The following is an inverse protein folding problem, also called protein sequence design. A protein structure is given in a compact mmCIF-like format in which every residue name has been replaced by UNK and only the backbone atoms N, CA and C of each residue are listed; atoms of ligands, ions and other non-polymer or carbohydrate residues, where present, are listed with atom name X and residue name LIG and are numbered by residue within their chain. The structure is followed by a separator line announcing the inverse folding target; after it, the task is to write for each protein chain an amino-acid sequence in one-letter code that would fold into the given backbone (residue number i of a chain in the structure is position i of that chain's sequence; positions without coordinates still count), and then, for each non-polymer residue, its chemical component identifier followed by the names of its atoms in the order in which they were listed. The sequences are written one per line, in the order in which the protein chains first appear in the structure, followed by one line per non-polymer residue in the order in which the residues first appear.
data_IF_275109723808
#
_entry.id   IF_275109723808
#
_cell.length_a   1.000
_cell.length_b   1.000
_cell.length_c   1.000
_cell.angle_alpha   90.00
_cell.angle_beta   90.00
_cell.angle_gamma   90.00
#
_symmetry.space_group_name_H-M   'P 1'
#
loop_
_entity.id
_entity.type
_entity.pdbx_description
1 polymer ?
#
# COMPACT_ATOMS: atom_id res chain seq x y z
N UNK A 1 15.92 5.57 6.39
CA UNK A 1 15.38 4.56 6.68
C UNK A 1 16.13 3.65 5.16
N UNK A 2 16.50 2.77 5.84
CA UNK A 2 18.17 2.57 4.80
C UNK A 2 17.97 0.91 3.80
N UNK A 3 17.13 0.17 3.75
CA UNK A 3 17.03 -0.46 2.85
C UNK A 3 16.33 -1.98 3.40
N UNK A 4 15.89 -2.68 4.23
CA UNK A 4 14.98 -3.44 5.18
C UNK A 4 13.58 -2.87 4.89
N UNK A 5 13.16 -1.67 4.59
CA UNK A 5 12.23 -1.36 4.34
C UNK A 5 11.76 -1.30 2.95
N UNK A 6 12.78 -1.17 1.93
CA UNK A 6 12.36 -0.64 0.69
C UNK A 6 12.63 -2.71 0.41
N UNK A 7 13.42 -3.27 1.19
CA UNK A 7 13.16 -5.22 0.78
C UNK A 7 11.73 -5.40 1.00
N UNK A 8 11.38 -4.85 2.21
CA UNK A 8 9.80 -5.53 2.57
C UNK A 8 8.81 -4.98 1.89
N UNK A 9 8.76 -3.53 1.48
CA UNK A 9 8.11 -3.00 0.11
C UNK A 9 7.72 -4.09 -1.26
N UNK A 10 8.94 -4.02 -1.69
CA UNK A 10 9.16 -5.01 -2.76
C UNK A 10 8.80 -6.67 -2.18
N UNK A 11 8.66 -7.20 -1.13
CA UNK A 11 7.71 -8.21 -0.86
C UNK A 11 6.69 -8.24 -1.15
N UNK A 12 6.18 -6.99 -0.43
CA UNK A 12 4.62 -7.08 -0.12
C UNK A 12 4.32 -6.50 -1.70
N UNK A 13 5.13 -6.06 -3.17
CA UNK A 13 4.63 -5.49 -4.17
C UNK A 13 4.49 -7.03 -4.92
N UNK A 14 5.32 -7.85 -4.80
CA UNK A 14 5.61 -9.42 -5.25
C UNK A 14 4.04 -10.09 -4.48
N UNK A 15 4.07 -10.08 -3.36
CA UNK A 15 3.09 -11.21 -2.71
C UNK A 15 1.51 -10.40 -3.45
N UNK A 16 1.09 -9.14 -3.94
CA UNK A 16 0.29 -8.58 -4.42
C UNK A 16 -0.45 -8.82 -5.67
N UNK A 17 1.09 -9.36 -6.58
CA UNK A 17 1.16 -9.93 -7.92
C UNK A 17 1.00 -11.21 -8.05
N UNK A 18 1.40 -12.15 -6.95
CA UNK A 18 1.31 -13.18 -6.76
C UNK A 18 -0.48 -13.28 -6.49
N UNK A 19 -1.02 -12.62 -5.72
CA UNK A 19 -2.16 -12.86 -5.62
C UNK A 19 -3.26 -12.10 -6.61
N UNK A 20 -2.80 -11.48 -7.65
CA UNK A 20 -3.42 -10.49 -8.49
C UNK A 20 -3.37 -12.13 -9.22
N UNK A 21 -2.18 -12.59 -10.00
CA UNK A 21 -2.09 -14.04 -10.35
C UNK A 21 -3.15 -15.12 -10.15
N UNK A 22 -2.89 -15.44 -8.96
CA UNK A 22 -3.75 -16.73 -8.44
C UNK A 22 -5.34 -16.07 -8.50
N UNK A 23 -5.83 -14.72 -8.12
CA UNK A 23 -7.34 -14.45 -8.67
C UNK A 23 -8.20 -14.32 -9.72
N UNK A 24 -6.94 -14.44 -10.97
CA UNK A 24 -7.05 -14.52 -12.08
C UNK A 24 -7.42 -15.83 -13.10
N UNK A 25 -6.43 -16.79 -11.97
CA UNK A 25 -6.76 -18.46 -12.19
C UNK A 25 -8.56 -18.72 -11.41
N UNK A 26 -8.07 -18.31 -10.77
CA UNK A 26 -9.80 -18.51 -9.80
C UNK A 26 -10.92 -18.31 -10.24
N UNK A 27 -10.90 -17.16 -10.94
CA UNK A 27 -11.87 -16.11 -12.29
C UNK A 27 -11.95 -17.70 -13.13
N UNK A 28 -11.26 -17.85 -13.24
CA UNK A 28 -11.48 -18.69 -14.89
C UNK A 28 -12.34 -20.13 -14.00
N UNK A 29 -11.63 -20.74 -12.92
CA UNK A 29 -12.18 -22.21 -12.60
C UNK A 29 -13.07 -21.61 -11.91
N UNK A 30 -13.67 -20.63 -10.83
CA UNK A 30 -15.02 -20.88 -10.37
C UNK A 30 -16.33 -20.75 -10.92
N UNK A 31 -16.02 -20.65 -12.10
CA UNK A 31 -17.83 -21.11 -13.29
C UNK A 31 -17.88 -23.04 -12.89
N UNK A 32 -16.96 -23.61 -12.83
CA UNK A 32 -16.83 -24.98 -12.80
C UNK A 32 -16.96 -25.32 -11.43
N UNK A 33 -16.38 -25.05 -10.41
CA UNK A 33 -16.40 -25.03 -8.82
C UNK A 33 -16.68 -24.22 -7.85
N UNK A 34 -18.10 -24.22 -7.10
CA UNK A 34 -18.24 -23.96 -6.14
C UNK A 34 -17.22 -23.25 -5.17
N UNK A 35 -16.40 -24.28 -4.98
CA UNK A 35 -15.25 -24.06 -4.20
C UNK A 35 -14.27 -23.08 -4.42
N UNK A 36 -13.71 -23.05 -5.86
CA UNK A 36 -12.93 -22.48 -5.98
C UNK A 36 -13.56 -20.60 -6.19
N UNK A 37 -15.04 -20.49 -6.33
CA UNK A 37 -15.93 -19.27 -6.51
C UNK A 37 -15.57 -18.65 -4.97
N UNK A 38 -15.62 -19.66 -4.09
CA UNK A 38 -15.30 -19.09 -2.62
C UNK A 38 -14.24 -19.13 -2.20
N UNK A 39 -13.37 -19.90 -2.88
CA UNK A 39 -11.56 -19.43 -2.59
C UNK A 39 -11.52 -17.66 -3.34
N UNK A 40 -12.08 -17.51 -4.70
CA UNK A 40 -11.79 -16.04 -4.92
C UNK A 40 -12.53 -15.44 -4.71
N UNK A 41 -13.51 -15.36 -3.82
CA UNK A 41 -14.44 -13.99 -2.67
C UNK A 41 -13.53 -14.28 -1.76
N UNK A 42 -13.29 -15.22 -0.95
CA UNK A 42 -12.00 -14.89 0.48
C UNK A 42 -10.98 -14.37 0.25
N UNK A 43 -10.00 -14.87 -1.28
CA UNK A 43 -8.46 -14.28 -1.68
C UNK A 43 -8.83 -12.66 -1.98
N UNK A 44 -10.20 -12.52 -2.49
CA UNK A 44 -10.11 -11.03 -2.95
C UNK A 44 -10.25 -10.28 -2.17
N UNK A 45 -11.11 -10.70 -0.49
CA UNK A 45 -11.41 -10.00 0.60
C UNK A 45 -9.92 -9.95 1.26
N UNK A 46 -9.34 -10.66 0.94
CA UNK A 46 -7.40 -10.34 1.74
C UNK A 46 -6.56 -9.67 1.03
N UNK A 47 -6.62 -9.93 -0.58
CA UNK A 47 -6.06 -8.61 -1.57
C UNK A 47 -6.84 -6.75 -1.36
N UNK A 48 -8.08 -7.06 -0.78
CA UNK A 48 -8.41 -5.40 -0.78
C UNK A 48 -8.07 -5.00 0.09
N UNK A 49 -7.93 -5.98 1.53
CA UNK A 49 -7.21 -6.19 2.80
C UNK A 49 -5.48 -5.43 2.20
N UNK A 50 -5.12 -6.17 1.65
CA UNK A 50 -3.88 -5.69 1.87
C UNK A 50 -3.46 -4.47 0.64
N UNK A 51 -3.77 -4.15 -0.28
CA UNK A 51 -4.37 -2.58 -1.10
C UNK A 51 -4.49 -1.69 0.04
N UNK A 52 -5.68 -1.82 0.76
CA UNK A 52 -5.79 -0.85 1.92
C UNK A 52 -4.58 -0.53 2.95
N UNK A 53 -4.09 -1.65 2.90
CA UNK A 53 -2.35 -1.35 4.01
C UNK A 53 -1.18 -0.83 3.17
N UNK A 54 -0.95 -1.40 2.06
CA UNK A 54 -0.42 -0.48 1.39
C UNK A 54 -0.61 1.01 0.84
N UNK A 55 -1.55 1.29 0.71
CA UNK A 55 -2.30 2.95 0.37
C UNK A 55 -2.29 3.66 1.65
N UNK A 56 -2.40 3.13 3.38
CA UNK A 56 -1.85 3.45 4.01
C UNK A 56 -0.93 3.75 4.45
N UNK A 57 -0.03 3.38 3.91
CA UNK A 57 1.55 3.19 4.58
C UNK A 57 2.16 4.32 3.38
N UNK A 58 1.69 4.24 2.19
CA UNK A 58 1.84 5.12 1.46
C UNK A 58 1.85 6.58 2.40
N UNK A 59 0.58 6.95 1.97
CA UNK A 59 0.28 8.23 2.74
C UNK A 59 0.94 8.15 3.84
N UNK A 60 0.84 7.43 5.24
CA UNK A 60 2.32 7.47 6.33
C UNK A 60 3.04 8.13 5.81
N UNK A 61 3.80 7.53 4.88
CA UNK A 61 5.42 7.95 4.32
C UNK A 61 5.26 9.65 3.84
N UNK A 62 4.14 9.86 3.10
CA UNK A 62 3.97 11.18 2.56
C UNK A 62 4.15 12.05 4.05
N UNK A 63 3.25 11.71 4.28
CA UNK A 63 2.80 12.54 5.73
C UNK A 63 4.34 13.07 6.48
N UNK A 64 5.14 11.69 6.85
CA UNK A 64 6.95 11.80 7.21
C UNK A 64 7.82 12.72 6.17
N UNK A 65 7.12 12.32 4.70
CA UNK A 65 8.16 13.96 4.54
C UNK A 65 7.80 14.93 4.34
N UNK A 66 6.11 15.46 4.41
CA UNK A 66 5.77 16.56 4.34
C UNK A 66 6.02 17.32 5.48
N UNK A 67 6.41 16.68 6.73
CA UNK A 67 6.52 17.64 7.83
C UNK A 67 8.02 17.83 8.37
N UNK A 68 9.20 17.40 7.38
CA UNK A 68 10.21 17.65 7.30
C UNK A 68 10.80 19.07 6.40
N UNK A 69 9.66 19.69 5.79
CA UNK A 69 9.28 21.23 5.09
C UNK A 69 9.12 22.13 5.27
N UNK A 70 8.54 21.83 6.64
CA UNK A 70 7.85 23.09 7.05
C UNK A 70 8.36 23.94 8.33
N UNK A 71 9.62 23.73 8.67
CA UNK A 71 10.69 24.44 9.68
C UNK A 71 11.71 25.69 9.56
N UNK A 72 11.41 26.39 8.78
CA UNK A 72 12.18 27.34 8.24
C UNK A 72 11.61 28.47 7.18
N UNK A 73 10.64 29.19 7.75
CA UNK A 73 10.60 30.71 7.90
C UNK A 73 9.72 31.40 8.75
N UNK A 74 10.37 31.21 10.17
CA UNK A 74 10.31 32.90 10.64
C UNK A 74 11.69 33.28 10.52
N UNK A 75 10.89 34.30 9.28
CA UNK A 75 11.52 35.36 8.74
C UNK A 75 11.64 36.91 9.72
N UNK A 76 12.15 37.57 10.32
CA UNK A 76 12.40 38.40 11.22
C UNK A 76 11.55 39.78 10.54
N UNK A 77 10.06 39.84 10.57
CA UNK A 77 9.93 41.57 10.93
C UNK A 77 10.47 42.71 11.40
N UNK A 78 11.52 43.52 11.10
CA UNK A 78 12.55 43.96 12.04
C UNK A 78 10.77 45.42 12.27
N UNK A 79 10.74 45.54 13.38
CA UNK A 79 10.19 46.70 13.66
C UNK A 79 11.16 47.85 13.93
N UNK A 80 11.50 49.09 13.32
CA UNK A 80 11.44 50.51 13.63
C UNK A 80 10.88 50.92 13.97
N UNK A 81 10.96 51.52 15.58
CA UNK A 81 10.57 52.43 16.40
C UNK A 81 11.31 53.59 16.61
#
# INVERSE_FOLDING_TARGET
MTTIDEMTNECLQQVRAGIDGVLVLLDHESERSEGCFSALCLLGMVKAQLDGLLAERERMLQRLVGVTGQSSSHHSAGNLA
#
